data_IF_069104340140
#
_entry.id   IF_069104340140
#
_cell.length_a   1.000
_cell.length_b   1.000
_cell.length_c   1.000
_cell.angle_alpha   90.00
_cell.angle_beta   90.00
_cell.angle_gamma   90.00
#
_symmetry.space_group_name_H-M   'P 1'
#
loop_
_entity.id
_entity.type
_entity.pdbx_description
1 polymer ?
#
# COMPACT_ATOMS: atom_id res chain seq x y z
N UNK A 1 17.07 30.66 27.82
CA UNK A 1 17.16 30.56 26.72
C UNK A 1 15.09 30.11 26.00
N UNK A 2 14.59 30.86 25.78
CA UNK A 2 13.14 30.72 25.10
C UNK A 2 13.10 29.81 24.15
N UNK A 3 12.53 28.28 24.65
CA UNK A 3 12.05 27.61 23.59
C UNK A 3 11.58 28.03 22.32
N UNK A 4 10.71 29.02 22.14
CA UNK A 4 10.26 30.12 20.98
C UNK A 4 11.60 30.39 20.10
N UNK A 5 12.66 30.59 20.29
CA UNK A 5 13.46 31.31 19.80
C UNK A 5 15.00 29.80 19.08
N UNK A 6 14.29 28.62 18.33
CA UNK A 6 15.21 27.93 18.36
C UNK A 6 14.42 27.68 16.65
N UNK A 7 15.41 27.76 15.76
CA UNK A 7 15.46 28.12 14.40
C UNK A 7 14.66 26.61 13.70
N UNK A 8 13.52 26.55 12.84
CA UNK A 8 12.98 25.79 12.68
C UNK A 8 14.01 24.52 11.59
N UNK A 9 14.87 25.23 11.44
CA UNK A 9 16.27 23.97 11.19
C UNK A 9 16.55 23.36 12.22
N UNK A 10 16.84 23.77 13.68
CA UNK A 10 17.51 22.67 14.08
C UNK A 10 16.08 22.03 15.50
N UNK A 11 14.54 22.66 14.94
CA UNK A 11 13.68 21.83 15.41
C UNK A 11 13.37 20.26 14.91
N UNK A 12 13.70 20.29 13.43
CA UNK A 12 13.73 19.27 12.09
C UNK A 12 14.98 18.48 12.31
N UNK A 13 16.06 18.89 13.45
CA UNK A 13 17.27 18.01 13.70
C UNK A 13 16.70 17.38 15.15
N UNK A 14 15.70 17.94 15.60
CA UNK A 14 15.51 16.90 17.42
C UNK A 14 14.61 16.05 17.12
N UNK A 15 14.11 16.32 16.01
CA UNK A 15 13.06 14.78 15.47
C UNK A 15 13.81 13.97 14.73
N UNK A 16 14.52 14.52 14.10
CA UNK A 16 15.53 13.42 13.10
C UNK A 16 15.97 11.50 13.80
N UNK A 17 15.94 12.05 15.57
CA UNK A 17 16.57 11.53 16.11
C UNK A 17 15.36 10.81 17.60
N UNK A 18 14.05 10.97 17.46
CA UNK A 18 13.65 10.76 18.54
C UNK A 18 12.57 10.19 18.21
N UNK A 19 11.98 9.32 18.34
CA UNK A 19 10.93 7.92 18.30
C UNK A 19 9.35 8.51 18.26
N UNK A 20 8.26 8.44 18.62
CA UNK A 20 7.22 8.39 18.57
C UNK A 20 7.06 8.65 20.46
N UNK A 21 7.64 7.35 20.66
CA UNK A 21 7.35 7.27 21.84
C UNK A 21 8.13 7.81 22.97
N UNK A 22 9.17 8.13 22.51
CA UNK A 22 10.40 9.27 23.20
C UNK A 22 9.48 10.70 23.60
N UNK A 23 9.10 11.39 22.59
CA UNK A 23 8.09 12.23 22.74
C UNK A 23 7.18 12.44 23.99
N UNK A 24 6.52 11.30 24.19
CA UNK A 24 5.33 11.14 24.92
C UNK A 24 6.11 10.70 26.64
N UNK A 25 6.95 10.40 26.87
CA UNK A 25 7.98 10.30 28.12
C UNK A 25 8.50 11.37 28.53
N UNK A 26 8.48 12.61 27.66
CA UNK A 26 9.15 13.67 28.13
C UNK A 26 7.78 14.61 28.47
N UNK A 27 7.84 15.18 29.28
CA UNK A 27 6.75 16.33 29.86
C UNK A 27 6.93 17.46 28.92
N UNK A 28 8.10 17.89 29.00
CA UNK A 28 8.78 19.16 28.32
C UNK A 28 8.42 19.41 26.57
N UNK A 29 9.26 18.29 26.18
CA UNK A 29 8.91 17.80 24.43
C UNK A 29 7.26 17.04 24.40
N UNK A 30 6.89 16.69 25.07
CA UNK A 30 4.73 16.68 24.68
C UNK A 30 4.68 18.38 25.03
N UNK A 31 4.61 19.09 25.06
CA UNK A 31 4.38 20.04 25.58
C UNK A 31 4.86 21.12 24.47
N UNK A 32 6.05 21.27 23.81
CA UNK A 32 6.82 21.99 22.24
C UNK A 32 5.55 20.85 21.21
N UNK A 33 6.26 19.56 21.15
CA UNK A 33 5.16 18.95 20.07
C UNK A 33 3.64 19.34 20.07
N UNK A 34 2.79 19.26 21.17
CA UNK A 34 1.25 19.57 20.74
C UNK A 34 1.42 21.13 20.52
N UNK A 35 2.49 21.97 20.86
CA UNK A 35 2.73 23.50 20.47
C UNK A 35 2.67 23.37 18.94
N UNK A 36 3.82 22.84 18.74
CA UNK A 36 3.84 22.29 17.21
C UNK A 36 2.31 21.49 16.30
N UNK A 37 2.18 20.66 16.95
CA UNK A 37 1.13 19.93 15.90
C UNK A 37 -0.49 20.65 15.99
N UNK A 38 -0.61 21.36 17.20
CA UNK A 38 -1.72 22.31 17.07
C UNK A 38 -1.70 23.57 17.02
N UNK A 39 -0.79 24.17 16.21
CA UNK A 39 -0.43 25.66 15.60
C UNK A 39 -1.54 25.57 14.81
N UNK A 40 -1.75 26.89 13.94
CA UNK A 40 -2.76 27.02 13.43
C UNK A 40 -2.40 26.91 12.01
N UNK A 41 -0.88 26.79 11.38
CA UNK A 41 -0.30 26.63 10.08
C UNK A 41 -0.85 25.00 10.05
N UNK A 42 -0.50 24.41 11.17
CA UNK A 42 -0.22 22.86 11.04
C UNK A 42 -2.00 22.76 11.12
N UNK A 43 -2.61 22.82 11.64
CA UNK A 43 -4.26 22.83 11.83
C UNK A 43 -4.96 22.75 10.49
N UNK A 44 -4.59 23.73 9.70
CA UNK A 44 -5.01 24.96 8.08
C UNK A 44 -4.49 23.17 7.49
N UNK A 45 -3.44 23.09 7.08
CA UNK A 45 -2.50 22.15 6.30
C UNK A 45 -3.17 20.90 6.46
N UNK A 46 -3.71 20.56 7.53
CA UNK A 46 -4.67 19.04 8.17
C UNK A 46 -5.60 19.21 7.84
N UNK A 47 -6.97 20.16 7.87
CA UNK A 47 -8.23 20.17 7.18
C UNK A 47 -7.76 20.21 5.63
N UNK A 48 -6.95 20.77 4.52
CA UNK A 48 -7.33 20.99 3.51
C UNK A 48 -6.56 18.97 2.64
N UNK A 49 -5.66 18.59 3.88
CA UNK A 49 -5.22 17.15 3.47
C UNK A 49 -6.76 16.35 3.90
N UNK A 50 -7.38 16.56 4.87
CA UNK A 50 -8.78 15.78 4.81
C UNK A 50 -9.86 16.06 4.30
N UNK A 51 -9.66 17.34 3.90
CA UNK A 51 -10.38 17.29 2.35
C UNK A 51 -10.16 16.96 1.28
N UNK A 52 -8.53 16.70 1.18
CA UNK A 52 -8.03 16.24 -0.26
C UNK A 52 -8.72 14.64 -0.30
N UNK A 53 -8.18 14.26 0.91
CA UNK A 53 -8.69 12.67 1.84
C UNK A 53 -10.41 12.58 0.96
N UNK A 54 -11.15 13.32 1.79
CA UNK A 54 -12.24 13.45 0.94
C UNK A 54 -12.94 13.13 -0.51
N UNK A 55 -12.31 14.56 -0.70
CA UNK A 55 -12.55 14.42 -2.71
C UNK A 55 -11.95 13.19 -3.62
N UNK A 56 -10.81 12.75 -2.86
CA UNK A 56 -9.93 11.72 -3.65
C UNK A 56 -10.89 10.15 -3.44
N UNK A 57 -11.55 10.25 -2.25
CA UNK A 57 -12.43 9.03 -1.93
C UNK A 57 -13.65 8.68 -2.73
N UNK A 58 -14.23 10.50 -2.87
CA UNK A 58 -15.36 10.19 -3.72
C UNK A 58 -15.39 10.10 -5.36
N UNK A 59 -13.67 11.18 -5.65
CA UNK A 59 -13.75 10.68 -6.98
C UNK A 59 -12.27 11.26 -7.20
N UNK A 60 -11.16 10.12 -7.61
CA UNK A 60 -9.39 9.93 -7.68
C UNK A 60 -9.02 11.11 -8.19
N UNK A 61 -9.50 11.27 -9.56
CA UNK A 61 -8.59 11.87 -10.39
C UNK A 61 -9.05 13.32 -9.48
N UNK A 62 -10.19 13.94 -9.03
CA UNK A 62 -10.22 15.56 -8.67
C UNK A 62 -9.94 15.77 -7.21
N UNK A 63 -9.79 14.52 -6.62
CA UNK A 63 -8.78 14.37 -5.23
C UNK A 63 -7.27 14.91 -5.67
N UNK A 64 -6.61 14.13 -6.50
CA UNK A 64 -5.21 14.31 -7.27
C UNK A 64 -4.71 16.06 -7.45
N UNK A 65 -6.26 16.51 -8.06
CA UNK A 65 -6.23 17.49 -9.31
C UNK A 65 -6.32 18.74 -7.79
N UNK A 66 -7.00 18.43 -6.91
CA UNK A 66 -7.43 19.33 -5.94
C UNK A 66 -6.10 18.98 -4.59
N UNK A 67 -5.08 18.29 -4.57
CA UNK A 67 -4.03 18.00 -3.37
C UNK A 67 -2.41 18.92 -4.65
N UNK A 68 -2.63 18.56 -5.50
CA UNK A 68 -1.84 19.05 -6.78
C UNK A 68 -1.88 20.25 -6.80
N UNK A 69 -2.63 20.79 -7.36
CA UNK A 69 -2.84 22.07 -8.32
C UNK A 69 -3.84 23.02 -7.55
N UNK A 70 -4.94 22.94 -6.73
CA UNK A 70 -5.80 23.98 -5.66
C UNK A 70 -4.74 24.12 -4.44
N UNK A 71 -4.82 22.75 -3.68
CA UNK A 71 -4.19 23.12 -2.80
C UNK A 71 -2.33 23.66 -2.49
N UNK A 72 -1.75 22.63 -3.84
CA UNK A 72 -0.34 22.72 -4.05
C UNK A 72 0.65 22.15 -3.06
N UNK A 73 -0.07 21.62 -2.32
CA UNK A 73 0.68 20.78 -1.07
C UNK A 73 1.79 19.75 -1.76
N UNK A 74 1.50 19.15 -2.59
CA UNK A 74 2.61 17.92 -3.33
C UNK A 74 2.74 18.40 -5.01
N UNK A 75 3.67 18.29 -5.48
CA UNK A 75 3.61 18.40 -6.92
C UNK A 75 3.49 17.51 -7.88
N UNK A 76 3.34 17.80 -8.80
CA UNK A 76 2.24 16.81 -9.75
C UNK A 76 3.02 15.86 -10.23
N UNK A 77 4.07 15.09 -9.88
CA UNK A 77 4.98 14.04 -9.99
C UNK A 77 4.75 12.83 -9.42
N UNK A 78 4.86 11.41 -10.50
CA UNK A 78 4.56 10.22 -10.31
C UNK A 78 4.87 9.74 -8.55
N UNK A 79 5.90 10.30 -8.65
CA UNK A 79 6.67 10.12 -6.87
C UNK A 79 5.71 10.48 -6.02
N UNK A 80 5.45 12.03 -6.05
CA UNK A 80 4.34 12.12 -4.93
C UNK A 80 3.65 12.21 -4.37
N UNK A 81 2.45 12.06 -5.70
CA UNK A 81 1.38 11.20 -5.84
C UNK A 81 0.90 9.81 -5.09
N UNK A 82 2.05 8.93 -5.46
CA UNK A 82 2.55 7.55 -4.62
C UNK A 82 2.71 8.02 -3.52
N UNK A 83 3.86 8.56 -3.18
CA UNK A 83 3.33 8.81 -1.52
C UNK A 83 2.67 9.26 -0.96
N UNK A 84 1.63 10.25 -1.45
CA UNK A 84 0.70 10.73 -0.88
C UNK A 84 -0.79 9.77 -0.75
N UNK A 85 -0.68 9.19 -2.21
CA UNK A 85 -1.44 7.32 -1.77
C UNK A 85 -1.13 6.55 -0.55
N UNK A 86 -0.29 6.48 -0.17
CA UNK A 86 0.30 5.80 1.08
C UNK A 86 0.15 6.53 2.69
N UNK A 87 -0.56 7.39 2.43
CA UNK A 87 -1.46 8.39 3.71
C UNK A 87 -2.32 7.73 4.10
N UNK A 88 -3.04 7.67 5.23
CA UNK A 88 -4.08 7.10 5.97
C UNK A 88 -5.46 7.35 5.38
N UNK A 89 -6.36 6.96 5.88
CA UNK A 89 -7.23 8.05 5.40
C UNK A 89 -8.19 7.77 3.80
N UNK A 90 -7.28 7.40 3.16
CA UNK A 90 -7.34 7.33 1.95
C UNK A 90 -7.58 5.88 1.64
N UNK A 91 -9.29 5.57 0.86
CA UNK A 91 -10.04 4.42 0.47
C UNK A 91 -8.75 3.28 -0.51
N UNK A 92 -8.51 2.10 0.23
CA UNK A 92 -7.73 1.50 -0.29
C UNK A 92 -8.67 0.88 -1.90
N UNK A 93 -9.81 1.64 -2.09
CA UNK A 93 -10.90 0.31 -3.13
C UNK A 93 -10.69 1.66 -4.22
N UNK A 94 -10.58 2.86 -3.92
CA UNK A 94 -10.54 3.94 -4.72
C UNK A 94 -9.06 4.25 -5.02
N UNK A 95 -8.28 4.08 -4.47
CA UNK A 95 -6.51 3.95 -4.60
C UNK A 95 -6.58 2.63 -6.09
N UNK A 96 -7.12 1.46 -5.76
CA UNK A 96 -6.85 0.35 -6.50
C UNK A 96 -7.15 1.11 -7.78
N UNK A 97 -8.54 1.49 -8.29
CA UNK A 97 -9.15 1.98 -9.28
C UNK A 97 -8.67 3.17 -9.99
N UNK A 98 -8.19 4.12 -9.45
CA UNK A 98 -6.82 4.92 -9.64
C UNK A 98 -5.67 4.58 -10.45
N UNK A 99 -5.21 4.05 -9.76
CA UNK A 99 -4.05 3.48 -10.10
C UNK A 99 -4.11 2.14 -11.19
N UNK A 100 -5.46 1.76 -11.37
CA UNK A 100 -6.23 0.27 -12.23
C UNK A 100 -5.58 1.28 -13.60
N UNK A 101 -6.30 2.56 -13.79
CA UNK A 101 -6.20 3.48 -15.05
C UNK A 101 -5.33 3.87 -16.11
N UNK A 102 -5.49 3.48 -17.07
CA UNK A 102 -4.41 3.18 -18.46
C UNK A 102 -3.96 4.85 -18.06
N UNK A 103 -4.36 5.68 -17.66
CA UNK A 103 -3.78 6.70 -17.25
C UNK A 103 -2.64 7.05 -16.54
N UNK A 104 -3.02 6.19 -15.82
CA UNK A 104 -1.93 6.54 -13.97
C UNK A 104 -1.10 5.43 -14.09
N UNK A 105 -0.45 4.79 -15.32
CA UNK A 105 0.25 3.85 -15.29
C UNK A 105 1.75 4.44 -14.65
N UNK A 106 2.31 5.56 -14.61
CA UNK A 106 3.39 6.49 -14.36
C UNK A 106 3.40 6.37 -13.21
N UNK A 107 2.75 6.59 -12.14
CA UNK A 107 2.03 6.60 -10.93
C UNK A 107 2.17 5.33 -10.21
N UNK A 108 1.14 4.27 -10.94
CA UNK A 108 1.43 3.13 -10.70
C UNK A 108 2.96 2.32 -10.26
N UNK A 109 3.57 2.74 -11.66
CA UNK A 109 4.85 2.26 -11.36
C UNK A 109 5.57 2.84 -9.94
N UNK A 110 5.67 4.18 -9.57
CA UNK A 110 6.52 4.77 -8.67
C UNK A 110 5.64 4.26 -7.06
N UNK A 111 4.05 3.75 -7.53
CA UNK A 111 3.98 3.41 -5.87
C UNK A 111 4.07 1.93 -5.40
N UNK A 112 4.38 0.88 -6.84
CA UNK A 112 4.80 -0.54 -6.64
C UNK A 112 6.19 -0.07 -6.37
N UNK A 113 6.93 0.33 -7.08
CA UNK A 113 8.49 0.53 -6.72
C UNK A 113 8.87 0.84 -4.79
N UNK A 114 7.59 1.53 -3.88
CA UNK A 114 7.94 2.01 -2.57
C UNK A 114 7.47 0.37 -2.54
N UNK A 115 7.09 -0.74 -2.57
CA UNK A 115 6.65 -2.00 -2.08
C UNK A 115 7.72 -2.87 -1.58
N UNK A 116 8.28 -3.06 -1.08
CA UNK A 116 9.73 -4.21 -0.54
C UNK A 116 8.97 -5.57 -0.35
N UNK A 117 8.87 -6.58 -1.37
CA UNK A 117 8.63 -7.76 -1.16
C UNK A 117 9.91 -9.03 -1.23
N UNK A 118 11.30 -8.07 -0.31
CA UNK A 118 12.14 -9.41 -0.60
C UNK A 118 12.09 -9.91 0.71
N UNK A 119 12.66 -11.66 0.13
CA UNK A 119 12.32 -12.53 1.19
C UNK A 119 11.08 -13.01 0.99
N UNK A 120 10.05 -12.38 1.16
CA UNK A 120 8.64 -13.13 0.82
C UNK A 120 8.47 -13.89 -0.29
N UNK A 121 7.49 -15.01 -0.03
CA UNK A 121 6.54 -15.85 -0.08
C UNK A 121 5.65 -14.90 -0.74
N UNK A 122 5.44 -15.48 -2.18
CA UNK A 122 4.48 -15.10 -3.46
C UNK A 122 3.15 -14.83 -2.46
N UNK A 123 2.48 -15.78 -2.00
CA UNK A 123 1.29 -15.25 -1.03
C UNK A 123 1.40 -14.06 -0.17
N UNK A 124 2.28 -14.11 0.43
CA UNK A 124 2.45 -13.33 1.78
C UNK A 124 2.91 -11.49 1.30
N UNK A 125 3.56 -11.93 -0.53
CA UNK A 125 3.79 -10.23 -1.08
C UNK A 125 2.83 -10.31 -1.67
N UNK A 126 1.86 -10.83 -2.50
CA UNK A 126 -0.20 -10.65 -2.38
C UNK A 126 -0.28 -10.15 -1.68
N UNK A 127 -0.54 -10.31 -0.53
CA UNK A 127 -1.43 -9.99 0.71
C UNK A 127 -0.97 -8.49 1.07
N UNK A 128 0.48 -8.39 1.08
CA UNK A 128 0.43 -7.16 1.48
C UNK A 128 0.25 -5.99 0.85
N UNK A 129 0.54 -6.59 -1.18
CA UNK A 129 0.21 -5.91 -2.17
C UNK A 129 -1.30 -5.14 -2.13
N UNK A 130 -2.34 -6.41 -1.83
CA UNK A 130 -3.74 -6.51 -2.52
C UNK A 130 -4.49 -5.66 -0.40
N UNK A 131 -3.78 -5.98 0.27
CA UNK A 131 -4.13 -5.05 1.70
C UNK A 131 -4.04 -3.19 1.45
N UNK A 132 -3.24 -3.08 0.64
CA UNK A 132 -2.72 -1.23 0.91
C UNK A 132 -3.17 -0.85 -0.92
N UNK A 133 -3.57 -1.60 -1.68
CA UNK A 133 -4.50 -1.05 -2.93
C UNK A 133 -5.70 -1.73 -3.19
N UNK A 134 -6.17 -1.98 -2.47
CA UNK A 134 -7.95 -2.34 -2.12
C UNK A 134 -8.41 -3.49 -2.77
N UNK A 135 -7.23 -4.65 -2.82
CA UNK A 135 -7.81 -5.90 -3.63
C UNK A 135 -8.01 -5.89 -5.18
N UNK A 136 -8.26 -6.88 -5.80
CA UNK A 136 -8.27 -7.01 -7.41
C UNK A 136 -8.94 -5.78 -7.84
N UNK A 137 -10.02 -4.97 -7.72
CA UNK A 137 -10.52 -4.07 -8.23
C UNK A 137 -9.52 -2.82 -8.82
N UNK A 138 -7.78 -2.87 -8.17
CA UNK A 138 -6.98 -2.34 -9.34
C UNK A 138 -7.01 -2.88 -10.61
N UNK A 139 -7.89 -4.30 -10.71
CA UNK A 139 -7.72 -4.90 -12.46
C UNK A 139 -6.29 -5.34 -12.56
N UNK A 140 -5.99 -5.91 -13.62
CA UNK A 140 -5.50 -7.08 -14.09
C UNK A 140 -3.45 -6.15 -14.28
N UNK A 141 -3.53 -4.98 -14.32
CA UNK A 141 -2.69 -3.81 -13.95
C UNK A 141 -1.75 -3.65 -13.17
N UNK A 142 -2.32 -3.46 -12.00
CA UNK A 142 -2.09 -3.73 -10.69
C UNK A 142 -1.43 -5.11 -10.06
N UNK A 143 -1.64 -6.13 -10.79
CA UNK A 143 -1.52 -7.28 -10.71
C UNK A 143 -0.59 -8.23 -11.40
N UNK A 144 -0.13 -7.54 -12.73
CA UNK A 144 1.01 -7.18 -13.77
C UNK A 144 2.20 -6.84 -13.12
N UNK A 145 1.80 -5.43 -12.28
CA UNK A 145 3.16 -4.66 -11.72
C UNK A 145 3.46 -4.80 -10.39
N UNK A 146 2.60 -5.53 -9.90
CA UNK A 146 2.77 -6.42 -8.35
C UNK A 146 3.39 -7.53 -8.73
N UNK A 147 3.71 -8.48 -10.10
CA UNK A 147 4.16 -9.69 -10.69
C UNK A 147 5.70 -9.42 -10.88
N UNK A 148 6.16 -7.96 -11.35
CA UNK A 148 7.02 -7.30 -12.05
C UNK A 148 7.93 -6.96 -11.03
N UNK A 149 7.45 -6.46 -9.73
CA UNK A 149 7.91 -5.83 -9.06
C UNK A 149 8.83 -7.09 -7.90
N UNK A 150 7.38 -8.53 -7.58
CA UNK A 150 8.16 -9.36 -6.77
C UNK A 150 9.22 -10.15 -7.41
N UNK A 151 9.53 -10.01 -8.73
CA UNK A 151 10.45 -10.44 -9.02
C UNK A 151 11.61 -9.89 -9.09
N UNK A 152 11.63 -8.66 -9.01
CA UNK A 152 12.70 -7.47 -9.00
C UNK A 152 13.31 -7.58 -7.52
N UNK A 153 12.37 -7.69 -6.62
CA UNK A 153 12.70 -7.91 -4.86
C UNK A 153 13.13 -9.78 -4.96
N UNK A 154 12.89 -10.19 -5.85
CA UNK A 154 13.41 -11.44 -5.41
C UNK A 154 13.93 -12.19 -6.85
N UNK A 155 14.89 -11.75 -7.27
CA UNK A 155 15.63 -12.64 -8.06
C UNK A 155 15.99 -13.89 -7.97
N UNK A 156 15.60 -14.64 -9.26
CA UNK A 156 15.72 -16.25 -9.27
C UNK A 156 14.68 -17.29 -8.56
N UNK A 157 13.59 -16.26 -7.84
CA UNK A 157 12.55 -17.05 -7.11
C UNK A 157 12.00 -18.06 -8.09
N UNK A 158 11.63 -17.41 -9.28
CA UNK A 158 11.52 -18.36 -10.40
C UNK A 158 12.72 -18.39 -11.70
N UNK A 159 13.16 -19.86 -12.26
CA UNK A 159 13.82 -20.30 -13.29
C UNK A 159 13.76 -19.45 -14.72
N UNK A 160 12.14 -19.31 -14.78
CA UNK A 160 12.10 -18.88 -16.61
C UNK A 160 10.86 -18.18 -16.62
N UNK A 161 10.79 -17.35 -17.21
CA UNK A 161 9.36 -16.57 -17.63
C UNK A 161 8.90 -16.07 -15.94
N UNK A 162 9.93 -15.88 -15.04
CA UNK A 162 9.38 -14.81 -13.65
C UNK A 162 8.27 -14.22 -13.50
N UNK A 163 8.49 -13.12 -14.59
CA UNK A 163 7.35 -12.56 -14.19
C UNK A 163 5.90 -12.75 -14.74
N UNK A 164 5.66 -13.71 -15.69
CA UNK A 164 4.86 -14.62 -16.24
C UNK A 164 3.99 -15.38 -15.71
N UNK A 165 5.24 -16.10 -14.46
CA UNK A 165 4.64 -17.14 -13.33
C UNK A 165 4.09 -16.31 -12.27
N UNK A 166 4.88 -15.45 -11.50
CA UNK A 166 4.28 -14.66 -10.74
C UNK A 166 3.11 -13.61 -11.17
N UNK A 167 2.81 -13.77 -12.06
CA UNK A 167 1.42 -12.85 -12.68
C UNK A 167 0.45 -13.93 -12.29
N UNK A 168 0.77 -15.28 -13.44
CA UNK A 168 -0.50 -16.21 -13.05
C UNK A 168 -0.87 -16.73 -11.83
N UNK A 169 0.31 -17.24 -11.16
CA UNK A 169 0.07 -18.12 -9.94
C UNK A 169 -0.67 -16.78 -9.12
N UNK A 170 -0.35 -15.34 -9.53
CA UNK A 170 -0.92 -14.13 -8.07
C UNK A 170 -2.77 -14.62 -8.88
N UNK A 171 -3.06 -14.57 -10.26
CA UNK A 171 -4.32 -14.63 -10.37
C UNK A 171 -4.82 -15.62 -9.82
N UNK A 172 -4.30 -16.95 -9.62
CA UNK A 172 -5.20 -18.64 -9.36
C UNK A 172 -5.08 -18.19 -8.20
N UNK A 173 -4.71 -17.48 -7.26
CA UNK A 173 -4.15 -17.31 -5.76
C UNK A 173 -5.53 -16.67 -5.67
N UNK A 174 -6.29 -15.88 -6.49
CA UNK A 174 -7.15 -14.36 -6.37
C UNK A 174 -8.19 -15.47 -5.97
N UNK A 175 -8.15 -16.56 -7.80
CA UNK A 175 -9.63 -17.25 -8.05
C UNK A 175 -9.74 -17.96 -7.01
N UNK A 176 -8.85 -18.93 -6.02
CA UNK A 176 -8.95 -20.25 -4.89
C UNK A 176 -9.20 -18.78 -3.69
N UNK A 177 -8.71 -17.80 -3.17
CA UNK A 177 -9.26 -17.34 -2.30
C UNK A 177 -10.69 -16.88 -2.41
N UNK A 178 -11.28 -16.46 -3.81
CA UNK A 178 -12.45 -15.95 -3.57
C UNK A 178 -13.45 -17.56 -3.64
N UNK A 179 -13.07 -18.36 -4.61
CA UNK A 179 -13.56 -19.70 -4.51
C UNK A 179 -13.93 -20.54 -2.98
N UNK A 180 -12.37 -20.48 -2.43
CA UNK A 180 -12.42 -20.90 -0.68
C UNK A 180 -13.84 -19.95 0.07
N UNK A 181 -13.62 -18.63 0.04
CA UNK A 181 -14.56 -17.82 1.39
C UNK A 181 -15.50 -17.49 0.47
N UNK A 182 -16.06 -17.59 -0.72
CA UNK A 182 -17.66 -17.56 -1.10
C UNK A 182 -18.65 -18.46 -0.34
N UNK A 183 -19.41 -17.95 0.25
CA UNK A 183 -20.67 -18.97 0.72
C UNK A 183 -21.45 -19.28 -0.09
N UNK A 184 -21.55 -18.67 -1.41
CA UNK A 184 -22.21 -19.07 -2.88
C UNK A 184 -21.24 -20.68 -3.30
N UNK A 185 -20.48 -20.50 -3.13
CA UNK A 185 -19.77 -21.87 -3.48
C UNK A 185 -19.84 -22.90 -2.77
N UNK A 186 -20.89 -23.90 -3.32
CA UNK A 186 -20.78 -25.12 -2.57
C UNK A 186 -20.37 -26.01 -2.78
N UNK A 187 -19.23 -26.40 -4.31
CA UNK A 187 -18.83 -27.18 -4.04
C UNK A 187 -17.43 -26.40 -4.38
N UNK A 188 -16.39 -26.56 -3.40
CA UNK A 188 -14.92 -26.23 -3.37
C UNK A 188 -14.13 -26.87 -4.12
N UNK A 189 -13.11 -25.86 -4.63
CA UNK A 189 -11.82 -26.39 -5.48
C UNK A 189 -11.27 -27.37 -4.39
N UNK A 190 -10.98 -28.46 -5.35
CA UNK A 190 -9.89 -29.20 -4.33
C UNK A 190 -8.47 -29.13 -4.38
N UNK A 191 -8.05 -29.23 -3.42
CA UNK A 191 -6.57 -29.26 -3.86
C UNK A 191 -5.60 -29.63 -5.34
N UNK A 192 -6.31 -30.81 -5.53
CA UNK A 192 -5.73 -31.66 -6.82
C UNK A 192 -6.47 -30.61 -8.20
N UNK A 193 -7.72 -30.42 -8.05
CA UNK A 193 -8.38 -29.44 -8.93
C UNK A 193 -7.66 -28.29 -9.35
N UNK A 194 -7.33 -27.39 -8.09
CA UNK A 194 -6.30 -26.16 -8.34
C UNK A 194 -5.02 -26.37 -8.99
N UNK A 195 -3.63 -27.46 -8.25
CA UNK A 195 -3.02 -27.94 -8.93
C UNK A 195 -2.55 -28.29 -10.63
N UNK A 196 -3.93 -28.90 -10.86
CA UNK A 196 -4.60 -29.32 -12.44
C UNK A 196 -5.23 -28.03 -13.05
N UNK A 197 -5.71 -27.68 -12.32
CA UNK A 197 -5.61 -25.69 -13.13
C UNK A 197 -4.74 -25.15 -13.27
N UNK A 198 -3.80 -24.74 -12.80
CA UNK A 198 -2.66 -24.11 -13.00
C UNK A 198 -1.23 -24.47 -13.85
N UNK A 199 -1.75 -25.66 -13.90
CA UNK A 199 -0.30 -26.94 -14.58
C UNK A 199 -1.26 -26.83 -15.67
N UNK A 200 -2.51 -26.94 -16.00
CA UNK A 200 -2.75 -26.38 -17.69
C UNK A 200 -2.83 -25.47 -18.58
N UNK A 201 -2.80 -24.51 -17.49
CA UNK A 201 -3.00 -22.96 -17.84
C UNK A 201 -1.79 -22.49 -18.51
N UNK A 202 -0.84 -23.46 -18.12
CA UNK A 202 1.11 -22.88 -18.19
C UNK A 202 1.73 -23.61 -18.88
N UNK A 203 3.01 -23.55 -19.30
CA UNK A 203 4.29 -23.96 -19.65
C UNK A 203 5.05 -23.79 -18.22
N UNK A 204 4.22 -23.14 -16.98
CA UNK A 204 5.08 -23.09 -15.38
C UNK A 204 6.17 -24.18 -15.18
N UNK A 205 7.27 -24.18 -14.86
CA UNK A 205 7.95 -25.16 -14.78
C UNK A 205 7.66 -24.86 -12.93
N UNK A 206 6.87 -24.81 -12.39
CA UNK A 206 6.66 -24.82 -11.14
C UNK A 206 6.39 -26.17 -10.52
N UNK A 207 6.73 -26.75 -9.15
CA UNK A 207 6.91 -27.71 -8.93
C UNK A 207 5.51 -28.04 -8.07
N UNK A 208 5.06 -29.23 -8.04
CA UNK A 208 3.82 -29.64 -7.65
C UNK A 208 3.59 -29.23 -6.47
N UNK A 209 4.80 -29.54 -5.07
CA UNK A 209 4.74 -29.41 -3.82
C UNK A 209 4.80 -27.99 -3.49
N UNK A 210 5.36 -26.86 -4.58
CA UNK A 210 5.01 -25.36 -4.16
C UNK A 210 3.45 -25.30 -4.29
N UNK A 211 2.72 -25.38 -5.42
CA UNK A 211 1.38 -25.20 -6.25
C UNK A 211 0.20 -26.05 -4.39
N UNK A 212 0.79 -27.02 -3.89
CA UNK A 212 0.29 -27.64 -3.41
C UNK A 212 -0.01 -26.45 -1.67
N UNK A 213 1.47 -26.11 -1.55
CA UNK A 213 2.01 -25.33 -0.38
C UNK A 213 0.85 -24.04 -0.53
N UNK A 214 0.69 -23.61 -2.15
CA UNK A 214 -0.01 -22.19 -2.24
C UNK A 214 -1.38 -22.05 -1.64
N UNK A 215 -1.59 -23.60 -2.32
CA UNK A 215 -3.34 -23.47 -1.93
C UNK A 215 -4.00 -23.95 -0.32
N UNK A 216 -2.64 -24.65 0.47
CA UNK A 216 -2.97 -24.59 2.11
C UNK A 216 -3.07 -23.46 2.39
N UNK A 217 -1.87 -22.93 2.21
CA UNK A 217 -2.03 -21.35 2.80
C UNK A 217 -3.12 -20.57 2.09
N UNK A 218 -3.32 -20.18 0.87
CA UNK A 218 -4.66 -19.48 0.95
C UNK A 218 -6.17 -20.21 1.32
N UNK A 219 -6.06 -21.47 1.36
CA UNK A 219 -7.05 -22.02 2.10
C UNK A 219 -7.06 -21.52 3.60
N UNK A 220 -6.10 -21.61 4.09
CA UNK A 220 -5.72 -21.30 5.82
C UNK A 220 -6.62 -19.86 6.23
N UNK A 221 -5.67 -18.90 4.86
CA UNK A 221 -5.61 -17.47 5.66
C UNK A 221 -6.29 -16.87 4.34
N UNK A 222 -7.19 -16.03 4.59
CA UNK A 222 -8.17 -15.73 3.90
C UNK A 222 -7.00 -14.06 3.14
N UNK A 223 -7.40 -13.86 1.60
CA UNK A 223 -6.99 -12.79 1.30
C UNK A 223 -7.55 -11.22 1.52
N UNK A 224 -7.69 -10.39 3.02
CA UNK A 224 -8.12 -9.82 2.90
C UNK A 224 -8.03 -8.88 3.06
N UNK A 225 -9.26 -7.72 2.66
CA UNK A 225 -8.40 -6.20 2.15
C UNK A 225 -8.84 -5.60 3.26
N UNK A 226 -8.18 -4.94 4.56
CA UNK A 226 -7.92 -4.39 5.30
C UNK A 226 -8.89 -3.17 5.61
N UNK A 227 -9.72 -2.43 6.17
CA UNK A 227 -10.08 -0.81 6.15
C UNK A 227 -8.67 -0.33 6.40
N UNK A 228 -8.68 0.71 6.10
CA UNK A 228 -7.50 1.42 6.86
C UNK A 228 -7.47 1.88 7.84
N UNK A 229 -6.21 2.22 8.59
CA UNK A 229 -6.40 3.21 10.18
C UNK A 229 -6.78 4.40 10.07
N UNK A 230 -7.93 4.84 9.68
CA UNK A 230 -8.35 6.07 10.09
C UNK A 230 -8.25 6.23 11.33
N UNK A 231 -8.07 5.88 12.52
CA UNK A 231 -7.25 6.64 13.76
C UNK A 231 -6.81 7.86 13.53
N UNK A 232 -7.14 8.56 14.51
CA UNK A 232 -5.79 9.84 14.64
C UNK A 232 -4.49 9.61 15.39
N UNK A 233 -4.36 8.45 15.57
CA UNK A 233 -3.35 7.96 15.78
C UNK A 233 -2.15 7.15 14.75
N UNK A 234 -3.14 6.82 13.78
CA UNK A 234 -2.80 6.28 12.55
C UNK A 234 -2.62 7.15 11.48
N UNK A 235 -3.22 8.24 11.51
CA UNK A 235 -2.73 9.25 10.43
C UNK A 235 -1.44 10.19 10.95
N UNK A 236 -1.25 10.67 12.34
CA UNK A 236 -0.16 11.20 13.14
C UNK A 236 1.03 10.67 12.71
N UNK A 237 1.45 8.75 12.86
CA UNK A 237 2.48 8.03 12.82
C UNK A 237 2.56 8.33 10.80
N UNK A 238 1.52 8.29 10.29
CA UNK A 238 1.84 8.31 8.69
C UNK A 238 2.07 9.71 8.06
N UNK A 239 1.69 10.56 8.48
CA UNK A 239 2.18 12.11 8.19
C UNK A 239 3.25 12.48 8.90
N UNK A 240 3.81 12.00 10.13
CA UNK A 240 5.39 12.11 10.67
C UNK A 240 6.32 11.63 9.68
N UNK A 241 5.94 10.09 9.50
CA UNK A 241 6.67 9.10 8.75
C UNK A 241 7.00 10.18 6.82
N UNK A 242 5.86 10.83 6.44
CA UNK A 242 5.56 11.54 5.04
C UNK A 242 6.58 12.73 5.32
N UNK A 243 6.56 13.39 6.75
CA UNK A 243 7.42 14.82 6.54
C UNK A 243 8.69 14.74 7.12
N UNK A 244 8.86 13.48 7.28
CA UNK A 244 10.10 12.87 7.42
C UNK A 244 11.06 12.21 6.48
N UNK A 245 10.50 11.90 5.40
CA UNK A 245 11.12 10.85 4.18
C UNK A 245 11.03 11.84 2.88
N UNK A 246 10.67 13.52 2.83
CA UNK A 246 10.86 14.68 1.90
C UNK A 246 11.77 15.07 1.93
#
# INVERSE_FOLDING_TARGET
MKLTDIPAELTLLIFEHMTIDSLEKSACLCSLWRSIVYSKPVLAARIDVDRAIDIFNANGPLGIEFITKSIGMINDTPEDIARWLSLPGLDNRQIGKYLGDKKNKVVLQAAMNRKDFKGMHLDAALRKCLSSIGGPYGGWRVLKAFARRFCECNPGYFSEDAVESAYILSGAMIVLNRDAQSPQVQNKLTKQQFVAYVASSTHLKVKIPYLEGLYDRITADEIRIEPRDDSIAGWVRSAVNWMMTA
#
